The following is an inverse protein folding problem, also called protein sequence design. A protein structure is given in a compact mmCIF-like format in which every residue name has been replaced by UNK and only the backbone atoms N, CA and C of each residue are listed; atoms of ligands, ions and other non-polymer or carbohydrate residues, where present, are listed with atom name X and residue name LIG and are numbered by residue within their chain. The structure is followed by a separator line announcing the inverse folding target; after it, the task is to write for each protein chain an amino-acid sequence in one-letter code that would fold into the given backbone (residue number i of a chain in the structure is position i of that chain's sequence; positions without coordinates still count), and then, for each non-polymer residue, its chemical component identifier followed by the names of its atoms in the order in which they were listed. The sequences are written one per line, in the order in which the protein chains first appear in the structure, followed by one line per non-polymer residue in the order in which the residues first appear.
data_IF_148142864267
#
_entry.id   IF_148142864267
#
_cell.length_a   1.000
_cell.length_b   1.000
_cell.length_c   1.000
_cell.angle_alpha   90.00
_cell.angle_beta   90.00
_cell.angle_gamma   90.00
#
_symmetry.space_group_name_H-M   'P 1'
#
loop_
_entity.id
_entity.type
_entity.pdbx_description
1 polymer ?
#
# COMPACT_ATOMS: atom_id res chain seq x y z
N UNK A 1 -16.10 -16.64 -18.12
CA UNK A 1 -15.70 -15.68 -16.90
C UNK A 1 -14.89 -16.12 -15.91
N UNK A 2 -14.09 -15.91 -15.26
CA UNK A 2 -12.86 -16.17 -14.30
C UNK A 2 -13.57 -15.93 -12.93
N UNK A 3 -14.65 -16.34 -12.83
CA UNK A 3 -15.16 -16.19 -10.89
C UNK A 3 -14.77 -16.71 -9.84
N UNK A 4 -12.74 -16.17 -10.11
CA UNK A 4 -11.71 -16.77 -9.25
C UNK A 4 -10.43 -15.51 -9.62
N UNK A 5 -10.05 -14.50 -8.14
CA UNK A 5 -9.03 -14.03 -8.22
C UNK A 5 -7.86 -14.83 -8.86
N UNK A 6 -7.30 -14.48 -9.92
CA UNK A 6 -6.02 -15.66 -10.06
C UNK A 6 -4.60 -15.44 -9.36
N UNK A 7 -4.23 -16.24 -9.05
CA UNK A 7 -2.67 -16.72 -8.16
C UNK A 7 -1.50 -16.80 -9.71
N UNK A 8 -0.91 -15.60 -9.44
CA UNK A 8 0.27 -15.82 -10.27
C UNK A 8 1.48 -16.23 -8.97
N UNK A 9 2.48 -16.88 -9.83
CA UNK A 9 3.75 -17.09 -9.07
C UNK A 9 4.97 -16.67 -9.64
N UNK A 10 5.44 -15.61 -8.69
CA UNK A 10 6.54 -14.80 -9.65
C UNK A 10 7.82 -15.64 -9.21
N UNK A 11 7.87 -16.54 -8.12
CA UNK A 11 9.20 -17.29 -8.30
C UNK A 11 10.20 -17.50 -10.07
N UNK A 12 9.63 -17.76 -10.83
CA UNK A 12 10.29 -18.43 -11.73
C UNK A 12 10.67 -16.61 -12.31
N UNK A 13 10.26 -15.15 -12.38
CA UNK A 13 11.09 -14.67 -12.50
C UNK A 13 12.53 -14.10 -11.96
N UNK A 14 11.84 -14.22 -10.51
CA UNK A 14 13.23 -14.13 -9.46
C UNK A 14 13.77 -15.45 -9.80
N UNK A 15 13.85 -16.40 -9.92
CA UNK A 15 15.13 -17.53 -10.66
C UNK A 15 15.95 -17.32 -11.93
N UNK A 16 15.18 -16.33 -12.61
CA UNK A 16 15.84 -15.86 -13.69
C UNK A 16 15.87 -16.82 -15.26
N UNK A 17 14.26 -17.63 -15.04
CA UNK A 17 14.74 -18.57 -16.32
C UNK A 17 13.81 -17.09 -17.41
N UNK A 18 14.69 -17.30 -18.20
CA UNK A 18 14.00 -16.47 -19.78
C UNK A 18 12.68 -16.74 -20.53
N UNK A 19 12.40 -18.16 -20.58
CA UNK A 19 10.97 -18.58 -20.66
C UNK A 19 10.11 -17.97 -20.26
N UNK A 20 10.21 -18.33 -18.69
CA UNK A 20 9.15 -18.27 -17.87
C UNK A 20 9.03 -16.94 -17.40
N UNK A 21 9.58 -15.70 -17.49
CA UNK A 21 9.54 -14.47 -17.13
C UNK A 21 8.59 -13.85 -18.58
N UNK A 22 8.38 -14.31 -19.46
CA UNK A 22 7.55 -13.87 -20.43
C UNK A 22 6.15 -14.79 -20.50
N UNK A 23 6.00 -15.81 -19.66
CA UNK A 23 5.14 -16.48 -19.13
C UNK A 23 4.29 -15.39 -18.25
N UNK A 24 4.83 -15.48 -17.25
CA UNK A 24 4.35 -14.50 -16.46
C UNK A 24 4.02 -13.16 -16.27
N UNK A 25 5.14 -12.59 -17.00
CA UNK A 25 4.34 -11.10 -17.63
C UNK A 25 2.77 -10.96 -18.43
N UNK A 26 3.34 -12.43 -18.92
CA UNK A 26 1.52 -12.07 -20.00
C UNK A 26 0.39 -12.51 -18.90
N UNK A 27 0.76 -13.10 -17.79
CA UNK A 27 -0.51 -13.39 -17.06
C UNK A 27 -0.53 -12.08 -16.06
N UNK A 28 0.15 -11.15 -15.77
CA UNK A 28 0.25 -10.34 -15.00
C UNK A 28 -0.76 -9.62 -16.07
N UNK A 29 -0.26 -9.45 -17.42
CA UNK A 29 -0.87 -8.46 -17.97
C UNK A 29 -2.39 -9.08 -18.33
N UNK A 30 -3.04 -9.56 -18.54
CA UNK A 30 -4.35 -10.43 -18.64
C UNK A 30 -5.04 -10.12 -17.25
N UNK A 31 -4.56 -10.47 -16.10
CA UNK A 31 -5.02 -10.35 -14.75
C UNK A 31 -5.28 -8.51 -14.90
N UNK A 32 -4.55 -7.68 -15.41
CA UNK A 32 -4.90 -6.31 -15.17
C UNK A 32 -5.70 -5.74 -16.15
N UNK A 33 -5.61 -6.53 -17.23
CA UNK A 33 -6.94 -5.97 -18.42
C UNK A 33 -8.29 -5.93 -17.84
N UNK A 34 -8.62 -7.73 -17.31
CA UNK A 34 -9.39 -8.41 -16.96
C UNK A 34 -9.92 -7.85 -15.62
N UNK A 35 -9.23 -8.69 -14.60
CA UNK A 35 -9.73 -8.07 -13.30
C UNK A 35 -9.30 -6.57 -12.61
N UNK A 36 -8.31 -6.02 -13.07
CA UNK A 36 -7.64 -5.13 -12.38
C UNK A 36 -6.92 -5.73 -10.86
N UNK A 37 -6.85 -6.83 -10.83
CA UNK A 37 -6.83 -7.20 -9.65
C UNK A 37 -6.45 -9.21 -9.91
N UNK A 38 -5.07 -9.43 -9.04
CA UNK A 38 -4.23 -9.92 -9.18
C UNK A 38 -3.82 -10.78 -7.32
N UNK A 39 -3.35 -12.25 -6.93
CA UNK A 39 -2.54 -12.48 -5.94
C UNK A 39 -1.52 -13.24 -6.43
N UNK A 40 -0.32 -12.14 -5.87
CA UNK A 40 1.01 -12.71 -6.58
C UNK A 40 1.52 -13.54 -4.92
N UNK A 41 2.18 -14.99 -5.89
CA UNK A 41 2.82 -15.78 -4.82
C UNK A 41 4.18 -16.11 -5.00
N UNK A 42 5.03 -16.76 -4.25
CA UNK A 42 6.59 -17.02 -5.09
C UNK A 42 7.10 -15.53 -5.12
N UNK A 43 6.70 -14.41 -4.45
CA UNK A 43 7.42 -13.54 -4.75
C UNK A 43 8.76 -12.99 -3.95
N UNK A 44 9.17 -13.68 -3.38
CA UNK A 44 10.72 -13.83 -2.62
C UNK A 44 10.66 -13.06 -1.28
N UNK A 45 9.72 -11.98 -0.64
CA UNK A 45 9.62 -11.49 0.36
C UNK A 45 9.21 -12.56 1.60
N UNK A 46 10.78 -12.54 2.04
CA UNK A 46 10.72 -13.42 3.61
C UNK A 46 9.14 -12.83 4.54
N UNK A 47 8.29 -14.20 4.75
CA UNK A 47 6.91 -13.51 5.70
C UNK A 47 7.26 -12.98 7.08
N UNK A 48 8.66 -13.07 7.66
CA UNK A 48 8.92 -12.95 8.83
C UNK A 48 8.65 -11.14 8.83
N UNK A 49 9.17 -10.44 7.38
CA UNK A 49 8.91 -9.00 7.80
C UNK A 49 7.70 -8.64 7.54
N UNK A 50 6.61 -9.16 7.12
CA UNK A 50 5.27 -9.13 6.86
C UNK A 50 5.03 -9.10 8.85
N UNK A 51 5.07 -10.05 9.29
CA UNK A 51 4.66 -10.67 10.72
C UNK A 51 5.54 -9.74 11.64
N UNK A 52 6.59 -9.07 11.78
CA UNK A 52 7.48 -8.18 12.58
C UNK A 52 6.54 -6.83 12.51
N UNK A 53 6.42 -6.23 11.13
CA UNK A 53 5.67 -5.46 11.10
C UNK A 53 4.05 -4.94 11.30
N UNK A 54 3.36 -6.33 11.45
CA UNK A 54 2.16 -6.88 12.00
C UNK A 54 2.16 -6.36 13.14
N UNK A 55 3.03 -6.97 13.85
CA UNK A 55 3.12 -7.27 15.79
C UNK A 55 3.54 -5.73 16.20
N UNK A 56 4.44 -5.19 15.21
CA UNK A 56 4.21 -3.07 15.50
C UNK A 56 3.57 -2.58 14.97
N UNK A 57 2.70 -3.17 14.07
CA UNK A 57 1.50 -1.68 13.88
C UNK A 57 0.07 -2.19 14.48
N UNK A 58 -0.23 -3.71 15.26
CA UNK A 58 -0.89 -4.10 16.31
C UNK A 58 -0.76 -2.81 17.94
N UNK A 59 0.49 -3.23 18.33
CA UNK A 59 1.58 -2.82 19.57
C UNK A 59 1.12 -0.78 19.26
N UNK A 60 1.65 -0.83 18.34
CA UNK A 60 0.94 0.92 17.94
C UNK A 60 -0.71 1.50 17.71
N UNK A 61 -2.00 0.23 17.36
CA UNK A 61 -3.03 0.75 17.14
C UNK A 61 -3.68 0.83 18.67
N UNK A 62 -3.43 0.06 19.93
CA UNK A 62 -3.63 -0.91 21.34
C UNK A 62 -2.80 0.53 22.11
N UNK A 63 -1.94 1.33 21.62
CA UNK A 63 -1.24 2.45 22.58
C UNK A 63 -2.55 3.30 22.70
N UNK A 64 -2.90 4.20 23.93
CA UNK A 64 -3.78 5.20 24.26
C UNK A 64 -4.04 6.47 23.14
N UNK A 65 -5.14 6.49 22.68
CA UNK A 65 -4.95 7.74 21.77
C UNK A 65 -4.25 8.70 21.85
N UNK A 66 -3.80 9.25 23.07
CA UNK A 66 -3.05 10.40 23.39
C UNK A 66 -1.61 10.58 22.71
N UNK A 67 -1.39 9.35 23.09
CA UNK A 67 -0.11 9.05 22.68
C UNK A 67 -0.07 8.74 20.65
N UNK A 68 -0.75 8.29 19.99
CA UNK A 68 -1.21 8.28 18.75
C UNK A 68 -1.32 9.56 17.87
N UNK A 69 -2.12 10.65 18.77
CA UNK A 69 -2.18 11.72 18.38
C UNK A 69 -0.98 12.91 18.57
N UNK A 70 -0.04 12.36 18.81
CA UNK A 70 1.26 12.75 18.91
C UNK A 70 2.01 13.10 17.70
N UNK A 71 1.60 12.14 16.78
CA UNK A 71 2.04 12.26 15.39
C UNK A 71 0.78 11.98 14.19
N UNK A 72 -0.06 13.09 14.49
CA UNK A 72 -1.44 12.87 13.96
C UNK A 72 -1.22 13.81 12.58
N UNK A 73 -1.96 13.35 11.61
CA UNK A 73 -1.42 14.27 10.36
C UNK A 73 -1.98 15.50 10.34
N UNK A 74 -0.97 16.24 9.23
CA UNK A 74 -0.81 17.49 9.57
C UNK A 74 -2.50 17.83 8.34
N UNK A 75 -3.02 18.68 8.55
CA UNK A 75 -4.21 19.34 7.47
C UNK A 75 -3.65 19.68 6.10
N UNK A 76 -2.73 20.11 6.42
CA UNK A 76 -1.58 20.60 4.48
C UNK A 76 -1.58 19.53 3.81
N UNK A 77 -2.51 18.10 3.41
CA UNK A 77 -2.52 17.70 2.35
C UNK A 77 -1.35 16.62 2.69
N UNK A 78 -0.34 16.80 3.20
CA UNK A 78 0.52 15.80 3.90
C UNK A 78 -0.15 14.62 4.18
N UNK A 79 0.19 13.69 3.42
CA UNK A 79 -0.23 11.95 4.00
C UNK A 79 0.68 11.15 4.76
N UNK A 80 1.50 11.95 6.29
CA UNK A 80 1.81 11.11 6.69
C UNK A 80 1.38 11.23 8.00
N UNK A 81 1.60 10.57 9.04
CA UNK A 81 1.37 10.51 10.29
C UNK A 81 -0.10 9.38 10.34
N UNK A 82 -0.38 9.94 11.98
CA UNK A 82 -1.92 8.94 12.33
C UNK A 82 -2.97 9.89 11.50
N UNK A 83 -4.30 9.09 11.18
CA UNK A 83 -5.10 9.06 10.73
C UNK A 83 -6.54 8.89 12.15
N UNK A 84 -6.94 9.44 13.25
CA UNK A 84 -7.67 8.29 13.89
C UNK A 84 -9.20 8.46 13.24
N UNK A 85 -9.56 7.09 13.93
CA UNK A 85 -11.67 7.29 13.72
C UNK A 85 -12.40 8.28 13.24
N UNK A 86 -12.91 8.75 12.37
CA UNK A 86 -13.80 9.47 12.21
C UNK A 86 -13.32 10.81 10.74
N UNK A 87 -12.10 10.06 10.51
CA UNK A 87 -11.78 11.78 9.59
C UNK A 87 -11.29 11.02 8.31
N UNK A 88 -11.11 9.82 7.94
CA UNK A 88 -11.16 9.24 6.43
C UNK A 88 -12.32 9.31 6.07
N UNK A 89 -13.34 9.73 4.65
CA UNK A 89 -13.95 9.46 4.06
C UNK A 89 -14.34 9.20 2.62
N UNK A 90 -13.76 7.99 2.24
CA UNK A 90 -13.36 7.44 0.63
C UNK A 90 -14.18 7.56 -0.40
N UNK A 91 -15.36 7.71 0.15
CA UNK A 91 -16.64 7.64 -0.77
C UNK A 91 -16.85 9.15 -0.84
N UNK A 92 -16.43 10.16 -0.46
CA UNK A 92 -16.24 11.29 -0.64
C UNK A 92 -15.54 11.82 -1.83
N UNK A 93 -14.31 11.08 -2.04
CA UNK A 93 -13.13 11.06 -2.72
C UNK A 93 -13.81 10.88 -4.45
N UNK A 94 -14.82 9.68 -4.03
CA UNK A 94 -15.71 9.73 -5.39
C UNK A 94 -17.11 10.17 -5.67
N UNK A 95 -17.32 11.30 -5.16
CA UNK A 95 -18.29 12.39 -4.96
C UNK A 95 -19.49 11.82 -4.31
N UNK A 96 -19.70 10.89 -3.62
CA UNK A 96 -20.53 10.27 -2.63
C UNK A 96 -21.11 11.50 -1.42
N UNK A 97 -21.63 10.59 -0.62
CA UNK A 97 -21.62 10.95 0.67
C UNK A 97 -21.84 9.72 1.67
N UNK A 98 -21.17 9.60 2.78
CA UNK A 98 -21.12 8.52 3.80
C UNK A 98 -21.03 9.07 5.21
N UNK A 99 -21.05 8.39 5.99
CA UNK A 99 -20.22 8.60 7.94
C UNK A 99 -19.09 8.04 7.41
N UNK A 100 -18.02 8.61 8.38
CA UNK A 100 -16.52 8.46 7.56
C UNK A 100 -16.21 6.99 8.56
N UNK A 101 -15.55 6.77 7.33
CA UNK A 101 -14.52 5.55 7.13
C UNK A 101 -14.57 4.61 8.62
N UNK A 102 -14.79 3.69 8.99
CA UNK A 102 -14.88 3.40 10.47
C UNK A 102 -13.40 2.08 10.38
N UNK A 103 -11.86 3.04 10.33
CA UNK A 103 -10.66 2.65 10.40
C UNK A 103 -9.90 3.51 10.99
N UNK A 104 -9.13 3.39 11.40
CA UNK A 104 -7.47 4.17 12.08
C UNK A 104 -6.53 4.02 10.89
N UNK A 105 -5.28 4.82 10.64
CA UNK A 105 -4.33 4.58 9.57
C UNK A 105 -2.89 5.51 10.51
N UNK A 106 -2.16 4.66 9.96
CA UNK A 106 -0.65 5.19 9.74
C UNK A 106 -0.21 5.18 9.00
N UNK A 107 0.06 6.04 8.42
CA UNK A 107 1.27 6.15 6.59
C UNK A 107 2.48 7.13 6.97
N UNK A 108 3.44 6.63 5.91
CA UNK A 108 4.65 6.83 5.72
C UNK A 108 4.60 6.67 4.17
N UNK A 109 5.50 7.94 3.83
CA UNK A 109 6.19 7.84 2.30
C UNK A 109 7.70 7.92 2.57
N UNK A 110 8.29 8.03 1.54
CA UNK A 110 9.71 7.83 1.43
C UNK A 110 11.04 8.60 2.73
N UNK A 111 11.47 7.93 2.97
CA UNK A 111 12.62 8.22 4.12
C UNK A 111 13.99 8.60 3.80
N UNK A 112 14.56 7.99 3.08
CA UNK A 112 16.25 8.42 2.59
C UNK A 112 15.80 9.44 1.64
N UNK A 113 15.36 10.15 1.74
CA UNK A 113 15.59 11.48 0.41
C UNK A 113 16.60 12.25 0.81
N UNK A 114 17.33 12.71 -0.94
CA UNK A 114 18.30 13.65 -1.22
C UNK A 114 17.84 15.00 -1.01
N UNK A 115 18.75 15.46 -0.65
CA UNK A 115 18.77 17.07 -0.58
C UNK A 115 19.21 17.82 -1.69
N UNK A 116 18.10 17.74 -3.04
CA UNK A 116 18.37 18.07 -3.61
C UNK A 116 16.81 19.14 -4.46
N UNK A 117 17.01 19.76 -5.37
CA UNK A 117 15.96 20.28 -5.29
C UNK A 117 14.67 20.15 -5.95
N UNK A 118 14.21 18.80 -6.38
CA UNK A 118 13.19 17.81 -6.84
C UNK A 118 12.58 17.45 -5.21
N UNK A 119 13.53 16.82 -4.52
CA UNK A 119 12.88 16.40 -3.50
C UNK A 119 13.00 17.47 -2.63
N UNK A 120 13.59 18.75 -1.78
CA UNK A 120 13.16 19.37 -1.03
C UNK A 120 13.40 21.04 -1.62
N UNK A 121 12.46 21.14 -2.93
CA UNK A 121 12.27 22.78 -3.48
C UNK A 121 10.62 22.61 -3.02
N UNK A 122 10.10 24.25 -3.52
CA UNK A 122 8.64 24.23 -2.98
C UNK A 122 8.03 23.67 -3.71
N UNK A 123 7.75 23.00 -4.43
CA UNK A 123 7.02 21.81 -5.82
C UNK A 123 7.21 20.48 -4.63
N UNK A 124 8.32 20.42 -4.01
CA UNK A 124 8.37 18.86 -3.98
C UNK A 124 7.39 18.53 -2.61
N UNK A 125 6.43 19.56 -1.84
CA UNK A 125 5.67 19.52 -0.72
C UNK A 125 4.52 19.50 -1.26
N UNK A 126 3.44 17.99 -1.00
CA UNK A 126 3.55 17.50 0.16
C UNK A 126 4.06 16.20 -0.24
N UNK A 127 4.59 15.69 -1.53
CA UNK A 127 4.86 14.51 -1.88
C UNK A 127 6.18 13.91 -1.34
N UNK A 128 7.65 14.16 -0.58
CA UNK A 128 8.20 14.25 -0.19
C UNK A 128 8.52 14.77 1.35
N UNK A 129 7.07 15.43 2.01
CA UNK A 129 7.08 15.35 3.41
C UNK A 129 7.67 14.86 4.21
N UNK A 130 8.74 14.68 5.78
CA UNK A 130 9.26 13.94 6.59
C UNK A 130 8.12 13.17 7.11
N UNK A 131 8.53 11.67 7.49
CA UNK A 131 7.73 11.13 8.22
C UNK A 131 7.73 11.45 9.59
N UNK A 132 6.45 10.92 9.66
CA UNK A 132 6.13 11.36 11.76
C UNK A 132 5.97 10.08 12.16
N UNK A 133 6.94 10.25 13.15
CA UNK A 133 7.32 8.60 13.94
C UNK A 133 6.47 8.94 15.28
N UNK A 134 6.39 7.62 15.91
CA UNK A 134 5.83 7.66 17.02
C UNK A 134 7.22 7.38 18.07
N UNK A 135 7.19 7.70 19.41
CA UNK A 135 7.88 7.35 20.23
C UNK A 135 7.96 5.48 20.64
N UNK A 136 6.98 5.15 20.57
CA UNK A 136 6.40 3.44 20.59
C UNK A 136 5.52 3.32 20.04
N UNK A 137 5.82 1.71 19.51
CA UNK A 137 6.88 1.10 19.97
C UNK A 137 8.02 1.22 18.71
N UNK A 138 9.07 1.02 19.84
CA UNK A 138 10.41 1.37 19.30
C UNK A 138 10.90 0.67 17.78
N UNK A 139 10.46 -0.38 17.44
CA UNK A 139 10.54 -0.66 16.32
C UNK A 139 9.59 -0.67 15.47
N UNK A 140 8.67 -0.18 15.56
CA UNK A 140 7.62 0.10 14.78
C UNK A 140 8.73 1.10 13.47
N UNK A 141 9.25 1.85 13.35
CA UNK A 141 10.02 2.48 12.57
C UNK A 141 11.10 1.90 11.21
N UNK A 142 11.58 0.89 12.02
CA UNK A 142 12.51 -0.15 11.44
C UNK A 142 11.91 -1.39 10.57
N UNK A 143 10.65 -1.90 11.51
CA UNK A 143 9.74 -2.70 10.51
C UNK A 143 9.33 -2.02 9.16
N UNK A 144 8.78 -0.71 9.30
CA UNK A 144 7.85 -0.21 7.95
C UNK A 144 9.17 -0.09 7.38
N UNK A 145 10.26 0.89 7.32
CA UNK A 145 11.38 1.06 6.83
C UNK A 145 11.74 -0.31 6.00
N UNK A 146 11.79 -1.42 6.50
CA UNK A 146 12.20 -2.91 5.90
C UNK A 146 11.15 -3.45 4.94
N UNK A 147 9.97 -2.81 5.78
CA UNK A 147 8.92 -3.38 4.72
C UNK A 147 8.84 -2.68 3.68
N UNK A 148 9.08 -1.43 3.54
CA UNK A 148 9.09 -0.39 2.74
C UNK A 148 10.03 -1.46 1.35
N UNK A 149 11.17 -1.19 2.03
CA UNK A 149 12.41 -1.79 0.62
C UNK A 149 12.24 -3.08 -0.04
N UNK A 150 11.71 -4.06 0.67
CA UNK A 150 11.20 -5.13 -0.07
C UNK A 150 9.37 -5.12 -0.89
N UNK A 151 8.75 -4.05 -0.67
CA UNK A 151 7.44 -4.07 -1.29
C UNK A 151 8.09 -3.25 -3.00
N UNK A 152 9.17 -2.13 -2.50
CA UNK A 152 9.62 -1.44 -3.82
C UNK A 152 10.50 -2.03 -4.40
N UNK A 153 11.26 -2.90 -3.99
CA UNK A 153 11.60 -4.26 -4.58
C UNK A 153 10.77 -4.99 -6.05
N UNK A 154 10.14 -5.45 -4.88
CA UNK A 154 8.61 -6.01 -5.47
C UNK A 154 7.99 -5.48 -6.24
N UNK A 155 7.53 -4.03 -6.56
CA UNK A 155 6.44 -3.52 -7.35
C UNK A 155 7.84 -2.71 -8.04
N UNK A 156 9.06 -3.47 -8.39
CA UNK A 156 9.68 -3.04 -9.46
C UNK A 156 9.81 -4.31 -10.41
N UNK A 157 9.58 -5.57 -9.53
CA UNK A 157 9.39 -6.78 -10.98
C UNK A 157 8.24 -6.90 -11.28
N UNK A 158 7.33 -6.13 -10.52
CA UNK A 158 6.06 -6.29 -11.07
C UNK A 158 5.79 -5.43 -12.40
N UNK A 159 6.72 -3.99 -12.32
CA UNK A 159 6.31 -2.93 -13.09
C UNK A 159 7.18 -3.75 -14.16
N UNK A 160 8.37 -4.22 -14.12
CA UNK A 160 9.37 -4.92 -15.29
C UNK A 160 8.11 -5.76 -16.07
N UNK A 161 7.36 -7.30 -15.38
CA UNK A 161 6.72 -7.94 -16.18
C UNK A 161 5.78 -6.96 -16.87
N UNK A 162 4.79 -5.90 -16.08
CA UNK A 162 3.93 -5.27 -16.88
C UNK A 162 4.33 -4.64 -18.04
N UNK A 163 5.62 -3.75 -18.24
CA UNK A 163 6.01 -3.57 -19.44
C UNK A 163 6.40 -4.71 -20.45
N UNK A 164 7.05 -5.33 -19.94
CA UNK A 164 6.87 -6.93 -20.87
C UNK A 164 5.53 -7.09 -21.58
N UNK A 165 4.67 -7.49 -20.46
CA UNK A 165 3.05 -7.92 -21.23
C UNK A 165 2.75 -6.79 -22.21
N UNK A 166 2.85 -5.60 -21.85
CA UNK A 166 3.07 -4.43 -23.32
C UNK A 166 3.49 -4.21 -24.43
N UNK A 167 4.49 -5.36 -24.37
CA UNK A 167 5.65 -5.54 -25.89
C UNK A 167 6.80 -4.33 -25.26
N UNK A 168 6.32 -3.83 -24.54
CA UNK A 168 8.00 -2.82 -24.28
C UNK A 168 8.94 -3.10 -23.76
N UNK A 169 9.77 -2.34 -23.52
CA UNK A 169 11.02 -2.63 -23.08
C UNK A 169 10.46 -2.82 -21.30
N UNK A 170 11.83 -3.99 -20.54
CA UNK A 170 11.43 -4.11 -19.17
C UNK A 170 11.61 -2.86 -18.48
N UNK A 171 12.34 -1.94 -18.45
CA UNK A 171 13.12 -1.13 -17.83
C UNK A 171 12.23 0.07 -18.29
N UNK A 172 10.99 -0.01 -18.89
CA UNK A 172 10.58 1.06 -19.42
C UNK A 172 9.86 2.35 -18.11
N UNK A 173 9.62 1.53 -17.30
CA UNK A 173 9.11 2.21 -15.83
C UNK A 173 10.05 2.31 -14.62
N UNK A 174 10.99 2.42 -15.07
CA UNK A 174 12.70 2.26 -14.44
C UNK A 174 12.74 3.68 -13.54
N UNK A 175 13.01 4.69 -14.65
CA UNK A 175 13.33 5.66 -14.01
C UNK A 175 12.13 6.39 -12.88
N UNK A 176 10.81 6.12 -13.46
CA UNK A 176 9.35 6.75 -12.79
C UNK A 176 9.65 6.00 -11.11
N UNK A 177 10.60 5.08 -10.96
CA UNK A 177 10.51 4.27 -10.00
C UNK A 177 11.37 4.14 -9.25
N UNK A 178 12.27 5.14 -10.05
CA UNK A 178 13.71 5.08 -9.03
C UNK A 178 14.05 6.33 -8.19
N UNK A 179 13.81 5.94 -6.92
CA UNK A 179 13.68 7.18 -5.85
C UNK A 179 13.49 7.73 -6.02
N UNK A 180 12.55 8.53 -7.28
CA UNK A 180 11.28 9.66 -7.76
C UNK A 180 10.10 9.50 -7.46
N UNK A 181 9.68 7.56 -6.76
CA UNK A 181 8.42 7.65 -6.96
C UNK A 181 7.80 8.43 -5.11
N UNK A 182 7.07 8.68 -5.23
CA UNK A 182 5.74 9.91 -4.37
C UNK A 182 4.72 8.35 -3.71
N UNK A 183 5.20 6.97 -3.19
CA UNK A 183 4.44 5.83 -2.90
C UNK A 183 3.93 6.05 -1.12
N UNK A 184 3.34 5.59 -1.03
CA UNK A 184 2.62 5.64 0.34
C UNK A 184 2.70 3.94 0.88
N UNK A 185 3.44 3.67 2.29
CA UNK A 185 2.84 2.57 2.92
C UNK A 185 1.84 2.86 3.64
N UNK A 186 0.32 2.38 3.57
CA UNK A 186 -0.74 2.53 5.17
C UNK A 186 -0.23 1.34 5.84
N UNK A 187 -0.63 1.59 7.30
CA UNK A 187 -1.05 0.85 8.26
C UNK A 187 -2.60 0.72 8.32
N UNK A 188 -3.58 0.04 8.02
CA UNK A 188 -4.99 0.25 8.52
C UNK A 188 -5.65 -0.68 9.29
N UNK A 189 -5.95 -0.09 10.52
CA UNK A 189 -6.49 -1.32 11.39
C UNK A 189 -7.84 -0.89 11.04
N UNK A 190 -9.13 -1.62 11.42
CA UNK A 190 -10.26 -2.24 11.34
C UNK A 190 -11.37 -2.82 12.36
N UNK A 191 -11.23 -2.04 13.92
CA UNK A 191 -11.25 -2.57 15.02
C UNK A 191 -13.18 -3.37 14.78
N UNK A 192 -13.41 -4.52 15.21
CA UNK A 192 -14.50 -5.03 15.21
C UNK A 192 -15.61 -3.64 15.90
N UNK A 193 -16.76 -4.24 14.99
CA UNK A 193 -17.93 -4.17 15.41
C UNK A 193 -18.29 -4.06 16.00
N UNK A 194 -18.93 -3.49 17.33
CA UNK A 194 -19.32 -4.24 18.76
C UNK A 194 -20.75 -2.97 18.82
N UNK A 195 -21.20 -2.70 17.81
CA UNK A 195 -22.51 -2.29 17.70
C UNK A 195 -23.01 -0.68 17.63
N UNK A 196 -21.36 0.48 17.69
CA UNK A 196 -21.26 1.41 17.65
C UNK A 196 -21.00 2.20 15.48
N UNK A 197 -21.76 1.22 14.96
CA UNK A 197 -21.15 1.68 14.33
C UNK A 197 -22.24 2.59 13.35
N UNK A 198 -22.26 3.95 12.56
CA UNK A 198 -23.43 4.11 12.34
C UNK A 198 -24.59 3.27 11.26
N UNK A 199 -25.63 3.98 10.80
CA UNK A 199 -26.12 3.16 10.08
C UNK A 199 -26.16 3.68 8.57
N UNK A 200 -25.50 2.71 7.57
CA UNK A 200 -24.45 2.80 6.31
C UNK A 200 -23.13 3.49 6.36
N UNK A 201 -22.37 2.98 7.43
CA UNK A 201 -20.89 3.65 8.14
C UNK A 201 -20.29 1.98 6.77
N UNK A 202 -19.09 2.36 6.32
CA UNK A 202 -18.39 1.62 5.55
C UNK A 202 -16.84 1.61 6.58
N UNK A 203 -16.39 0.16 6.53
CA UNK A 203 -14.99 0.37 6.95
C UNK A 203 -14.25 1.27 6.49
N UNK A 204 -14.16 0.89 5.46
CA UNK A 204 -14.05 1.53 4.07
C UNK A 204 -14.88 1.97 2.85
N UNK A 205 -14.81 2.82 2.18
CA UNK A 205 -16.15 3.09 1.32
C UNK A 205 -15.37 2.59 0.11
N UNK A 206 -16.73 2.37 -1.10
CA UNK A 206 -15.92 2.05 -2.52
C UNK A 206 -14.79 3.42 -3.15
N UNK A 207 -13.85 2.61 -3.87
CA UNK A 207 -13.23 3.61 -4.42
C UNK A 207 -12.09 2.94 -4.92
N UNK A 208 -11.49 3.78 -6.18
CA UNK A 208 -9.89 3.00 -6.95
C UNK A 208 -8.92 3.89 -6.06
N UNK A 209 -7.44 3.25 -5.80
CA UNK A 209 -6.55 3.68 -5.59
C UNK A 209 -5.68 4.86 -6.69
N UNK A 210 -5.18 5.43 -6.37
CA UNK A 210 -4.35 6.63 -7.07
C UNK A 210 -2.91 6.59 -7.40
N UNK A 211 -2.57 5.98 -8.14
CA UNK A 211 -0.98 5.57 -8.84
C UNK A 211 -0.61 4.46 -9.49
N UNK A 212 0.39 4.42 -10.06
CA UNK A 212 0.56 2.94 -10.98
C UNK A 212 0.01 1.28 -10.29
N UNK A 213 0.09 1.60 -9.27
CA UNK A 213 -0.18 -0.41 -8.53
C UNK A 213 -0.27 -0.16 -7.13
N UNK A 214 -1.01 -1.19 -6.45
CA UNK A 214 -1.02 -0.87 -5.04
C UNK A 214 -0.71 -2.71 -4.65
N UNK A 215 0.58 -3.02 -3.81
CA UNK A 215 0.62 -4.25 -3.29
C UNK A 215 -0.21 -4.11 -2.02
N UNK A 216 -1.04 -5.09 -1.23
CA UNK A 216 -1.58 -5.36 -0.21
C UNK A 216 -1.61 -6.49 0.46
N UNK A 217 -0.92 -6.90 1.11
CA UNK A 217 -1.07 -7.97 2.84
C UNK A 217 -2.26 -7.85 3.42
N UNK A 218 -3.43 -8.74 3.39
CA UNK A 218 -4.38 -8.89 4.31
C UNK A 218 -3.60 -9.32 5.25
N UNK A 219 -4.70 -9.85 6.86
CA UNK A 219 -4.38 -10.46 7.88
C UNK A 219 -5.34 -11.35 7.53
N UNK A 220 -4.76 -12.97 7.85
CA UNK A 220 -5.61 -14.03 7.55
C UNK A 220 -6.99 -14.05 8.55
N UNK A 221 -7.40 -13.33 8.47
CA UNK A 221 -9.17 -13.05 9.01
C UNK A 221 -9.79 -13.05 7.48
N UNK A 222 -10.82 -14.22 7.71
CA UNK A 222 -11.74 -14.53 6.65
C UNK A 222 -12.72 -13.13 6.33
N UNK A 223 -13.03 -12.67 5.00
CA UNK A 223 -13.84 -11.33 4.70
C UNK A 223 -13.20 -10.19 4.71
N UNK A 224 -13.37 -9.43 4.55
CA UNK A 224 -12.69 -7.76 4.90
C UNK A 224 -12.87 -7.10 3.28
N UNK A 225 -11.89 -7.53 2.13
CA UNK A 225 -11.63 -6.93 1.34
C UNK A 225 -12.92 -7.32 -0.15
N UNK A 226 -13.99 -6.86 -0.64
CA UNK A 226 -14.27 -6.68 -1.58
C UNK A 226 -13.96 -6.02 -3.07
N UNK A 227 -13.67 -6.85 -4.36
CA UNK A 227 -13.24 -6.09 -5.43
C UNK A 227 -14.82 -6.33 -6.30
N UNK A 228 -14.72 -4.98 -7.09
CA UNK A 228 -15.35 -4.92 -8.15
C UNK A 228 -15.21 -5.33 -9.74
N UNK A 229 -15.69 -6.57 -9.67
CA UNK A 229 -15.24 -7.16 -10.96
C UNK A 229 -15.69 -5.77 -12.34
N UNK A 230 -15.23 -6.20 -13.68
CA UNK A 230 -15.49 -5.68 -14.82
C UNK A 230 -16.85 -6.36 -15.60
#
# INVERSE_FOLDING_TARGET
MADRIPVIDLAPIISGDPGAKIQVAMELGSAAQTLGFAVVAGHGVDPIIGTELRDAALRFFDLPLEEKLVIRRPKNDQNRGYIPYGEETLVRMAGGSSPPDYKEVFAIGPDNIPDEPYFTGPGSYPSFAPNLWPVAPINLRSCMLAYWEKMEALMRTIAEALAISLSLPGDTFADILDHTHTSQLRLLHYPAVRGDAEPGQLRAGAHTDVGMMTILRNDPVPGGLQIKMR
#
